data_IF_656871320948
#
_entry.id   IF_656871320948
#
_cell.length_a   1.000
_cell.length_b   1.000
_cell.length_c   1.000
_cell.angle_alpha   90.00
_cell.angle_beta   90.00
_cell.angle_gamma   90.00
#
_symmetry.space_group_name_H-M   'P 1'
#
loop_
_entity.id
_entity.type
_entity.pdbx_description
1 polymer ?
#
# COMPACT_ATOMS: atom_id res chain seq x y z
N UNK A 1 2.67 -13.63 -16.84
CA UNK A 1 2.22 -14.26 -15.67
C UNK A 1 0.85 -13.80 -15.86
N UNK A 2 -0.15 -14.89 -16.12
CA UNK A 2 -1.30 -14.43 -16.57
C UNK A 2 -2.39 -14.43 -15.29
N UNK A 3 -1.85 -13.20 -14.32
CA UNK A 3 -2.55 -13.17 -13.27
C UNK A 3 -3.90 -12.93 -13.35
N UNK A 4 -4.86 -12.31 -14.33
CA UNK A 4 -6.40 -12.20 -14.72
C UNK A 4 -6.59 -13.69 -14.46
N UNK A 5 -6.57 -14.24 -15.41
CA UNK A 5 -7.10 -16.00 -15.44
C UNK A 5 -7.38 -16.74 -14.09
N UNK A 6 -5.72 -16.80 -13.50
CA UNK A 6 -5.63 -17.19 -12.23
C UNK A 6 -6.05 -16.57 -11.21
N UNK A 7 -6.90 -15.46 -11.12
CA UNK A 7 -7.35 -15.16 -10.08
C UNK A 7 -8.86 -15.00 -10.08
N UNK A 8 -9.27 -14.99 -11.21
CA UNK A 8 -10.95 -15.99 -11.47
C UNK A 8 -10.89 -17.15 -11.46
N UNK A 9 -10.02 -17.81 -12.08
CA UNK A 9 -10.07 -19.29 -11.23
C UNK A 9 -9.94 -19.74 -9.92
N UNK A 10 -9.02 -19.05 -9.52
CA UNK A 10 -9.01 -19.03 -7.57
C UNK A 10 -10.40 -18.27 -6.72
N UNK A 11 -11.01 -17.13 -7.54
CA UNK A 11 -12.03 -17.20 -6.90
C UNK A 11 -13.11 -17.77 -7.06
N UNK A 12 -13.35 -18.57 -8.18
CA UNK A 12 -14.46 -19.70 -8.48
C UNK A 12 -14.14 -20.50 -7.83
N UNK A 13 -13.14 -21.16 -7.59
CA UNK A 13 -12.33 -22.48 -6.94
C UNK A 13 -13.07 -22.15 -5.21
N UNK A 14 -12.55 -21.06 -4.52
CA UNK A 14 -12.72 -20.88 -3.12
C UNK A 14 -14.10 -19.76 -2.90
N UNK A 15 -14.41 -19.67 -3.81
CA UNK A 15 -16.04 -18.81 -3.41
C UNK A 15 -15.98 -17.65 -3.43
N UNK A 16 -14.63 -17.46 -3.11
CA UNK A 16 -14.35 -15.81 -3.02
C UNK A 16 -13.52 -14.94 -3.86
N UNK A 17 -13.94 -13.47 -3.61
CA UNK A 17 -14.05 -12.48 -5.10
C UNK A 17 -12.00 -11.91 -4.57
N UNK A 18 -11.57 -12.90 -5.34
CA UNK A 18 -9.86 -12.01 -5.54
C UNK A 18 -9.65 -11.00 -6.33
N UNK A 19 -8.65 -9.82 -5.93
CA UNK A 19 -8.83 -8.37 -6.77
C UNK A 19 -7.16 -8.82 -6.99
N UNK A 20 -7.01 -7.69 -7.64
CA UNK A 20 -5.15 -8.06 -8.23
C UNK A 20 -4.52 -7.03 -7.02
N UNK A 21 -5.40 -6.00 -6.31
CA UNK A 21 -4.55 -6.01 -5.14
C UNK A 21 -4.47 -6.69 -3.81
N UNK A 22 -5.64 -7.69 -3.63
CA UNK A 22 -4.99 -8.76 -2.64
C UNK A 22 -4.01 -9.81 -3.25
N UNK A 23 -4.03 -9.83 -4.50
CA UNK A 23 -2.91 -10.79 -4.67
C UNK A 23 -1.80 -10.14 -4.79
N UNK A 24 -1.72 -9.03 -4.98
CA UNK A 24 -0.03 -7.90 -5.18
C UNK A 24 0.62 -8.11 -3.47
N UNK A 25 -0.39 -8.02 -2.37
CA UNK A 25 -0.65 -8.35 -1.07
C UNK A 25 0.05 -9.28 -0.97
N UNK A 26 -0.36 -10.49 -1.41
CA UNK A 26 0.13 -11.96 -1.31
C UNK A 26 1.71 -11.91 -1.54
N UNK A 27 1.70 -11.39 -3.00
CA UNK A 27 3.19 -11.53 -3.54
C UNK A 27 4.13 -11.04 -2.81
N UNK A 28 3.89 -9.35 -2.74
CA UNK A 28 4.54 -8.70 -1.78
C UNK A 28 5.34 -9.72 -0.37
N UNK A 29 4.19 -9.92 -0.01
CA UNK A 29 4.75 -10.89 1.58
C UNK A 29 5.56 -12.06 1.18
N UNK A 30 5.30 -12.48 0.02
CA UNK A 30 6.15 -14.10 -0.67
C UNK A 30 7.55 -13.22 -0.68
N UNK A 31 7.73 -12.03 -1.85
CA UNK A 31 9.16 -11.96 -1.83
C UNK A 31 9.97 -10.92 -0.73
N UNK A 32 8.83 -10.35 -0.18
CA UNK A 32 9.83 -9.50 0.97
C UNK A 32 10.54 -10.61 2.16
N UNK A 33 9.65 -11.69 2.44
CA UNK A 33 10.14 -12.51 2.90
C UNK A 33 11.50 -13.54 2.73
N UNK A 34 11.84 -13.10 1.74
CA UNK A 34 13.67 -13.75 0.38
C UNK A 34 14.40 -12.11 1.26
N UNK A 35 13.80 -11.05 1.80
CA UNK A 35 15.00 -9.75 2.24
C UNK A 35 14.41 -9.53 3.41
N UNK A 36 14.72 -10.18 4.32
CA UNK A 36 14.67 -9.73 6.22
C UNK A 36 14.89 -7.89 6.48
N UNK A 37 15.77 -8.19 5.60
CA UNK A 37 16.08 -6.36 5.75
C UNK A 37 15.16 -5.17 5.20
N UNK A 38 14.44 -5.70 4.59
CA UNK A 38 13.23 -4.58 4.37
C UNK A 38 12.23 -4.51 4.79
N UNK A 39 11.78 -5.43 6.17
CA UNK A 39 10.86 -5.33 7.28
C UNK A 39 11.58 -4.62 7.85
N UNK A 40 12.43 -3.64 7.88
CA UNK A 40 12.74 -2.53 9.32
C UNK A 40 12.26 -1.26 9.05
N UNK A 41 13.10 -0.49 9.38
CA UNK A 41 13.20 1.27 9.76
C UNK A 41 14.31 1.65 9.86
N UNK A 42 14.37 3.22 9.07
CA UNK A 42 15.55 3.93 9.59
C UNK A 42 15.11 5.06 9.89
N UNK A 43 16.12 4.81 11.56
CA UNK A 43 16.26 5.85 12.67
C UNK A 43 17.12 6.28 12.83
N UNK A 44 17.20 7.66 12.95
CA UNK A 44 18.60 8.40 12.91
C UNK A 44 19.45 7.97 12.26
N UNK A 45 18.94 7.78 10.95
CA UNK A 45 20.48 6.92 9.95
C UNK A 45 20.87 5.10 10.19
N UNK A 46 20.23 4.84 11.32
CA UNK A 46 20.22 3.22 12.14
C UNK A 46 19.28 2.54 11.50
N UNK A 47 19.49 1.62 11.12
CA UNK A 47 18.62 0.38 10.53
C UNK A 47 18.07 -0.05 11.78
N UNK A 48 16.86 -0.35 12.17
CA UNK A 48 16.19 -0.83 12.98
C UNK A 48 15.13 -1.97 12.48
N UNK A 49 15.54 -3.20 12.87
CA UNK A 49 14.60 -4.39 12.11
C UNK A 49 13.16 -4.62 12.94
N UNK A 50 12.16 -4.82 12.12
CA UNK A 50 11.03 -5.24 12.75
C UNK A 50 10.54 -6.70 12.63
N UNK A 51 9.92 -7.22 13.69
CA UNK A 51 9.36 -8.40 13.49
C UNK A 51 8.34 -8.49 12.93
N UNK A 52 8.18 -8.98 11.75
CA UNK A 52 6.88 -9.32 10.80
C UNK A 52 6.95 -8.25 10.28
N UNK A 53 5.79 -8.71 8.89
CA UNK A 53 5.53 -8.00 8.30
C UNK A 53 4.17 -7.46 7.86
N UNK A 54 4.33 -5.56 7.93
CA UNK A 54 2.51 -5.01 7.78
C UNK A 54 2.62 -4.64 6.54
N UNK A 55 1.73 -4.42 5.29
CA UNK A 55 1.64 -4.06 4.33
C UNK A 55 0.44 -3.13 4.58
N UNK A 56 0.52 -2.05 3.97
CA UNK A 56 -0.34 -1.18 4.07
C UNK A 56 -0.96 -0.93 2.90
N UNK A 57 -2.41 -0.81 2.36
CA UNK A 57 -2.82 -0.54 1.48
C UNK A 57 -4.01 0.72 1.77
N UNK A 58 -3.71 1.37 0.32
CA UNK A 58 -4.18 2.69 0.49
C UNK A 58 -5.87 2.44 -0.61
N UNK A 59 -6.84 2.42 0.52
CA UNK A 59 -8.46 2.51 0.07
C UNK A 59 -9.05 3.65 -0.44
N UNK A 60 -10.14 3.75 -1.53
CA UNK A 60 -10.76 4.28 -1.46
C UNK A 60 -12.13 4.10 -0.69
N UNK A 61 -12.42 5.40 0.38
CA UNK A 61 -13.77 4.87 1.37
C UNK A 61 -14.63 5.99 1.30
N UNK A 62 -15.08 6.60 0.15
CA UNK A 62 -16.00 7.49 -0.40
C UNK A 62 -16.19 7.61 -1.45
N UNK A 63 -17.32 9.06 -2.00
CA UNK A 63 -17.94 8.61 -3.73
C UNK A 63 -16.10 9.55 -3.87
N UNK A 64 -15.77 9.02 -4.68
CA UNK A 64 -14.32 8.79 -5.72
C UNK A 64 -13.36 9.76 -5.31
N UNK A 65 -12.72 10.47 -4.40
CA UNK A 65 -11.78 11.54 -3.68
C UNK A 65 -11.05 11.12 -2.02
N UNK A 66 -11.33 10.17 -1.78
CA UNK A 66 -10.85 10.25 -0.11
C UNK A 66 -9.99 8.78 -0.05
N UNK A 67 -8.87 8.93 -0.52
CA UNK A 67 -7.98 7.85 0.06
C UNK A 67 -8.13 7.63 1.21
N UNK A 68 -7.85 6.28 2.08
CA UNK A 68 -7.50 5.83 3.62
C UNK A 68 -6.93 4.86 3.57
N UNK A 69 -5.77 4.93 4.64
CA UNK A 69 -4.94 3.78 4.46
C UNK A 69 -5.12 2.56 5.59
N UNK A 70 -4.70 1.39 5.34
CA UNK A 70 -5.27 0.56 6.04
C UNK A 70 -3.97 -0.46 6.11
N UNK A 71 -3.54 -1.07 7.24
CA UNK A 71 -2.66 -1.73 7.34
C UNK A 71 -3.33 -3.46 7.75
N UNK A 72 -2.49 -4.66 6.91
CA UNK A 72 -3.00 -5.68 7.54
C UNK A 72 -1.16 -6.57 8.12
N UNK A 73 -1.49 -6.74 9.37
CA UNK A 73 -0.44 -6.73 10.07
C UNK A 73 0.10 -8.62 9.70
N UNK A 74 1.47 -8.82 9.80
CA UNK A 74 2.00 -10.48 9.42
C UNK A 74 1.43 -11.06 8.42
N UNK A 75 1.55 -10.54 7.54
CA UNK A 75 1.25 -10.58 6.21
C UNK A 75 1.75 -11.87 5.08
N UNK A 76 2.65 -12.33 5.73
CA UNK A 76 4.24 -13.75 5.52
C UNK A 76 3.61 -14.81 6.16
N UNK A 77 2.34 -14.49 7.41
CA UNK A 77 1.80 -15.32 7.95
C UNK A 77 0.48 -16.25 7.20
N UNK A 78 -0.35 -14.76 6.79
CA UNK A 78 -1.85 -14.83 5.78
C UNK A 78 -1.90 -15.75 4.64
N UNK A 79 -2.83 -16.82 4.67
CA UNK A 79 -3.34 -16.74 3.37
C UNK A 79 -3.67 -15.62 2.40
N UNK A 80 -4.33 -15.88 1.15
CA UNK A 80 -5.43 -14.77 0.48
C UNK A 80 -6.80 -14.86 1.12
N UNK A 81 -7.40 -15.69 1.68
CA UNK A 81 -8.45 -15.36 2.14
C UNK A 81 -8.55 -14.54 3.12
N UNK A 82 -7.55 -15.00 4.42
CA UNK A 82 -7.48 -14.11 5.65
C UNK A 82 -6.87 -12.86 5.67
N UNK A 83 -6.08 -12.28 4.39
CA UNK A 83 -5.59 -10.95 3.69
C UNK A 83 -6.96 -10.39 3.28
N UNK A 84 -7.68 -11.34 2.84
CA UNK A 84 -9.23 -10.64 1.71
C UNK A 84 -10.13 -10.17 3.21
N UNK A 85 -10.36 -10.92 4.47
CA UNK A 85 -11.23 -10.54 5.43
C UNK A 85 -10.82 -9.72 6.27
N UNK A 86 -9.67 -9.36 6.34
CA UNK A 86 -8.75 -8.29 7.37
C UNK A 86 -9.13 -7.34 6.19
N UNK A 87 -8.65 -7.14 5.42
CA UNK A 87 -8.51 -5.93 4.55
C UNK A 87 -10.26 -5.45 4.60
N UNK A 88 -11.29 -6.30 4.24
CA UNK A 88 -12.72 -5.92 3.99
C UNK A 88 -13.12 -5.03 5.28
N UNK A 89 -13.12 -5.96 6.53
CA UNK A 89 -12.92 -5.42 8.17
C UNK A 89 -12.70 -4.41 8.31
N UNK A 90 -11.67 -3.75 8.08
CA UNK A 90 -10.47 -2.78 7.74
C UNK A 90 -11.54 -1.80 6.89
N UNK A 91 -11.70 -2.11 6.20
CA UNK A 91 -12.49 -1.02 4.87
C UNK A 91 -13.92 -0.61 5.45
N UNK A 92 -14.24 -1.97 6.01
CA UNK A 92 -15.88 -1.18 6.66
C UNK A 92 -15.69 -0.18 7.90
N UNK A 93 -14.97 -0.50 8.68
CA UNK A 93 -14.30 0.17 9.90
C UNK A 93 -14.26 1.86 9.71
N UNK A 94 -13.49 1.40 8.58
CA UNK A 94 -13.05 3.01 7.84
C UNK A 94 -14.17 3.74 7.62
N UNK A 95 -14.95 3.35 6.60
CA UNK A 95 -16.55 3.95 6.38
C UNK A 95 -17.32 4.06 7.45
N UNK A 96 -17.23 3.17 8.32
CA UNK A 96 -18.31 3.53 9.60
C UNK A 96 -17.24 4.80 10.60
N UNK A 97 -16.43 4.75 10.53
CA UNK A 97 -15.78 5.96 11.53
C UNK A 97 -15.91 7.49 10.67
N UNK A 98 -15.82 7.35 9.23
CA UNK A 98 -15.53 8.42 8.54
C UNK A 98 -17.45 9.06 8.73
N UNK A 99 -18.57 8.58 8.83
CA UNK A 99 -19.40 8.96 9.05
C UNK A 99 -19.73 9.74 10.38
N UNK A 100 -18.30 9.60 11.55
CA UNK A 100 -18.62 10.18 12.62
C UNK A 100 -17.57 11.44 13.06
N UNK A 101 -16.33 11.07 12.48
CA UNK A 101 -15.54 11.50 13.10
C UNK A 101 -14.91 12.88 11.85
N UNK A 102 -15.38 12.66 10.74
CA UNK A 102 -15.15 13.96 9.47
C UNK A 102 -15.54 15.37 10.04
N UNK A 103 -16.72 15.12 10.93
CA UNK A 103 -16.86 16.98 10.38
C UNK A 103 -16.40 17.56 11.64
N UNK A 104 -15.91 16.69 12.64
CA UNK A 104 -14.79 17.57 14.08
C UNK A 104 -13.19 17.77 13.66
N UNK A 105 -12.68 16.50 12.96
CA UNK A 105 -11.11 17.02 12.38
C UNK A 105 -10.69 18.10 11.37
N UNK A 106 -11.65 17.71 10.71
CA UNK A 106 -11.82 19.17 9.06
C UNK A 106 -11.51 20.20 9.57
N UNK A 107 -12.87 20.34 10.64
CA UNK A 107 -12.90 21.70 11.06
C UNK A 107 -11.47 22.21 12.24
N UNK A 108 -10.77 22.29 12.78
CA UNK A 108 -9.31 21.98 13.44
C UNK A 108 -8.42 22.36 12.46
N UNK A 109 -8.59 21.33 11.36
CA UNK A 109 -7.73 21.88 10.41
C UNK A 109 -7.32 23.03 9.35
N UNK A 110 -8.74 23.11 9.78
CA UNK A 110 -9.12 24.27 8.94
C UNK A 110 -8.56 25.69 9.29
N UNK A 111 -8.35 25.87 10.60
CA UNK A 111 -7.97 26.97 11.50
C UNK A 111 -6.58 27.01 11.52
N UNK A 112 -5.59 26.04 11.33
CA UNK A 112 -3.93 25.95 11.31
C UNK A 112 -3.87 26.67 10.39
N UNK A 113 -2.74 27.53 9.59
CA UNK A 113 -2.65 28.66 9.16
C UNK A 113 -1.92 27.42 7.82
N UNK A 114 -1.40 27.90 6.93
CA UNK A 114 -0.62 26.96 5.87
C UNK A 114 1.13 26.92 5.98
N UNK A 115 1.12 28.32 6.11
CA UNK A 115 2.89 27.94 6.64
C UNK A 115 3.05 27.50 8.22
N UNK A 116 2.25 27.03 9.17
CA UNK A 116 2.68 26.08 10.12
C UNK A 116 2.19 24.53 9.90
N UNK A 117 1.63 24.71 9.01
CA UNK A 117 1.56 23.11 8.36
C UNK A 117 2.82 22.54 8.21
N UNK A 118 3.40 23.15 7.07
CA UNK A 118 4.66 22.48 6.88
C UNK A 118 5.81 21.95 7.61
N UNK A 119 5.86 23.23 8.48
CA UNK A 119 7.03 22.83 9.55
C UNK A 119 6.45 21.32 11.08
N UNK A 120 5.05 21.71 11.00
CA UNK A 120 4.34 20.67 11.63
C UNK A 120 4.23 19.49 11.52
N UNK A 121 4.30 19.30 10.10
CA UNK A 121 4.19 18.14 9.66
C UNK A 121 5.40 17.18 9.69
N UNK A 122 6.37 18.15 9.28
CA UNK A 122 7.84 17.74 9.80
C UNK A 122 8.85 17.40 11.20
N UNK A 123 7.89 18.29 11.91
CA UNK A 123 8.36 17.97 13.59
C UNK A 123 7.18 16.51 13.82
N UNK A 124 6.19 15.71 12.91
CA UNK A 124 5.71 14.85 13.35
C UNK A 124 6.30 13.98 13.53
N UNK A 125 6.25 14.20 12.06
CA UNK A 125 7.51 13.15 11.21
C UNK A 125 8.48 12.96 11.85
N UNK A 126 9.26 13.90 12.24
CA UNK A 126 10.55 12.96 13.05
C UNK A 126 10.10 12.77 14.26
N UNK A 127 9.25 13.21 15.45
CA UNK A 127 8.52 12.41 16.29
C UNK A 127 8.02 11.05 16.53
N UNK A 128 7.49 10.66 15.11
CA UNK A 128 7.05 9.63 14.67
C UNK A 128 7.87 8.56 14.45
N UNK A 129 9.27 8.95 13.80
CA UNK A 129 10.62 8.43 13.34
C UNK A 129 11.39 7.89 14.79
N UNK A 130 11.02 8.42 16.01
CA UNK A 130 12.36 8.43 16.98
C UNK A 130 11.02 7.74 17.94
N UNK A 131 10.03 6.88 17.09
CA UNK A 131 8.80 6.06 18.33
C UNK A 131 8.29 6.23 19.21
N UNK A 132 7.95 7.74 19.54
CA UNK A 132 7.61 8.18 20.79
C UNK A 132 6.00 8.44 20.53
N UNK A 133 4.75 7.30 21.11
CA UNK A 133 3.61 6.95 20.97
C UNK A 133 2.80 8.18 21.36
N UNK A 134 2.63 9.30 20.28
CA UNK A 134 2.11 10.00 21.14
C UNK A 134 0.18 9.98 20.61
N UNK A 135 -0.19 9.12 21.91
CA UNK A 135 -2.01 8.65 21.84
C UNK A 135 -2.52 9.56 21.52
N UNK A 136 -2.19 10.92 21.92
CA UNK A 136 -3.11 12.14 21.99
C UNK A 136 -3.71 12.85 21.02
N UNK A 137 -2.27 12.55 19.98
CA UNK A 137 -2.34 13.24 18.55
C UNK A 137 -2.70 12.04 17.80
N UNK A 138 -3.14 10.69 17.75
CA UNK A 138 -3.47 9.66 16.33
C UNK A 138 -2.49 9.08 16.18
N UNK A 139 -0.88 10.08 16.04
CA UNK A 139 -0.22 9.13 15.46
C UNK A 139 0.50 7.60 15.75
N UNK A 140 0.61 7.05 14.89
CA UNK A 140 0.71 5.78 15.16
C UNK A 140 2.35 5.21 14.34
N UNK A 141 2.96 5.00 15.63
CA UNK A 141 4.44 4.63 15.07
C UNK A 141 4.36 3.12 13.60
N UNK A 142 4.86 3.93 12.55
CA UNK A 142 4.74 2.88 11.14
C UNK A 142 3.45 2.67 10.84
N UNK A 143 2.70 3.67 10.56
CA UNK A 143 1.60 3.39 10.24
C UNK A 143 1.21 2.61 8.56
N UNK A 144 2.45 3.00 7.84
CA UNK A 144 2.73 2.47 6.49
C UNK A 144 3.11 1.14 6.28
N UNK A 145 3.83 0.71 7.54
CA UNK A 145 4.37 -0.86 7.55
C UNK A 145 5.23 -1.03 6.93
N UNK A 146 6.09 -1.84 6.22
CA UNK A 146 6.94 -2.52 5.29
C UNK A 146 6.81 -2.07 4.27
N UNK A 147 5.73 -2.28 3.53
CA UNK A 147 5.35 -1.58 2.18
C UNK A 147 4.29 -0.89 1.79
N UNK A 148 3.91 -0.25 0.97
CA UNK A 148 2.56 0.06 0.77
C UNK A 148 2.52 0.19 -0.54
N UNK A 149 0.95 -0.52 -0.95
CA UNK A 149 0.28 -0.72 -2.02
C UNK A 149 -0.60 0.10 -2.35
N UNK A 150 -0.89 0.82 -3.61
CA UNK A 150 -1.71 1.51 -3.81
C UNK A 150 -2.10 1.26 -5.46
N UNK A 151 -3.46 1.07 -5.76
CA UNK A 151 -4.13 0.83 -6.23
C UNK A 151 -5.02 1.77 -7.61
N UNK A 152 -4.44 2.65 -8.80
CA UNK A 152 -4.58 3.27 -9.88
C UNK A 152 -5.44 3.13 -10.58
N UNK A 153 -5.69 1.33 -11.05
CA UNK A 153 -6.42 1.42 -12.02
C UNK A 153 -7.53 2.00 -12.33
N UNK A 154 -8.68 2.09 -11.30
CA UNK A 154 -9.73 2.57 -11.38
C UNK A 154 -9.78 4.07 -11.93
N UNK A 155 -8.75 5.12 -12.04
CA UNK A 155 -8.72 6.15 -12.27
C UNK A 155 -8.18 6.13 -14.28
N UNK A 156 -7.77 4.56 -14.74
CA UNK A 156 -7.59 4.84 -16.29
C UNK A 156 -5.93 5.10 -16.23
N UNK A 157 -4.88 4.62 -15.61
CA UNK A 157 -3.72 5.42 -15.56
C UNK A 157 -2.94 4.35 -16.18
N UNK A 158 -2.57 4.43 -17.26
CA UNK A 158 -1.65 2.82 -17.33
C UNK A 158 -0.16 3.05 -17.30
N UNK A 159 0.56 3.96 -16.41
CA UNK A 159 1.82 4.26 -16.04
C UNK A 159 2.44 5.21 -14.91
N UNK A 160 2.24 5.22 -13.66
CA UNK A 160 2.78 6.33 -12.61
C UNK A 160 3.34 5.19 -11.65
N UNK A 161 4.34 6.28 -11.35
CA UNK A 161 5.13 5.88 -10.16
C UNK A 161 4.50 6.93 -8.45
N UNK A 162 4.73 6.31 -7.50
CA UNK A 162 4.74 7.32 -6.31
C UNK A 162 5.63 7.36 -5.83
N UNK A 163 6.28 8.29 -5.77
CA UNK A 163 7.79 8.58 -4.77
C UNK A 163 6.97 8.12 -3.55
N UNK A 164 7.82 8.27 -2.62
CA UNK A 164 7.95 7.75 -1.39
C UNK A 164 7.78 9.00 -0.46
N UNK A 165 6.91 9.32 0.41
CA UNK A 165 6.55 10.20 0.97
C UNK A 165 7.68 10.36 2.20
N UNK A 166 8.24 11.55 2.86
CA UNK A 166 9.19 11.51 3.55
C UNK A 166 8.52 11.23 5.15
N UNK A 167 7.52 11.03 5.41
CA UNK A 167 6.81 10.43 6.30
C UNK A 167 6.50 9.29 6.94
N UNK A 168 6.88 8.65 5.22
CA UNK A 168 5.96 7.12 5.47
C UNK A 168 7.02 6.05 5.92
N UNK A 169 8.31 6.20 6.28
CA UNK A 169 9.19 5.11 6.30
C UNK A 169 8.84 4.10 5.66
N UNK A 170 8.06 3.95 5.06
CA UNK A 170 8.12 2.55 4.41
C UNK A 170 8.98 2.14 3.41
N UNK A 171 10.52 1.39 3.09
CA UNK A 171 11.01 1.22 2.13
C UNK A 171 10.63 0.93 0.67
N UNK A 172 9.28 0.09 0.74
CA UNK A 172 9.13 0.52 -0.75
C UNK A 172 7.06 0.21 -1.01
N UNK A 173 7.15 1.37 -2.14
CA UNK A 173 5.58 1.34 -2.67
C UNK A 173 5.40 0.49 -3.88
N UNK A 174 4.32 -0.36 -4.02
CA UNK A 174 3.99 -0.81 -5.50
C UNK A 174 2.55 -0.13 -5.44
N UNK A 175 2.59 0.58 -6.96
CA UNK A 175 1.66 0.75 -7.86
C UNK A 175 0.95 -0.26 -8.92
N UNK A 176 -0.38 -0.01 -8.60
CA UNK A 176 -1.21 -0.98 -9.52
C UNK A 176 -1.67 -0.13 -10.29
N UNK A 177 -1.14 -0.11 -11.90
CA UNK A 177 -1.71 0.55 -12.97
C UNK A 177 -3.09 0.16 -13.52
N UNK A 178 -3.79 0.44 -14.35
CA UNK A 178 -4.83 -0.15 -14.88
C UNK A 178 -4.77 -0.71 -16.11
N UNK A 179 -5.77 -1.58 -16.39
CA UNK A 179 -5.58 -2.79 -17.19
C UNK A 179 -5.43 -1.76 -18.56
N UNK A 180 -4.84 -2.59 -19.78
CA UNK A 180 -4.51 -2.04 -21.24
C UNK A 180 -4.59 -3.32 -22.15
N UNK A 181 -4.94 -2.56 -22.91
CA UNK A 181 -4.71 -3.85 -24.59
C UNK A 181 -3.44 -3.85 -25.33
N UNK A 182 -2.49 -4.77 -25.43
CA UNK A 182 -1.74 -4.66 -26.66
C UNK A 182 -1.66 -5.84 -27.43
N UNK A 183 -1.43 -5.49 -28.88
CA UNK A 183 -1.02 -6.34 -29.98
C UNK A 183 0.13 -6.91 -29.50
N UNK A 184 0.33 -8.73 -28.98
CA UNK A 184 1.70 -9.31 -29.50
C UNK A 184 1.58 -10.20 -30.59
N UNK A 185 2.92 -10.16 -31.02
CA UNK A 185 3.20 -11.62 -31.92
C UNK A 185 3.35 -13.09 -31.42
N UNK A 186 2.75 -13.50 -31.03
CA UNK A 186 2.52 -15.03 -30.62
C UNK A 186 3.39 -15.99 -31.00
N UNK A 187 3.95 -17.45 -30.89
CA UNK A 187 4.98 -18.54 -30.95
C UNK A 187 4.75 -18.52 -32.58
N UNK A 188 3.64 -18.46 -33.11
CA UNK A 188 3.36 -18.76 -34.45
C UNK A 188 2.89 -17.64 -35.54
N UNK A 189 3.97 -16.91 -34.74
CA UNK A 189 3.58 -15.44 -35.70
C UNK A 189 2.37 -14.27 -35.56
N UNK A 190 1.42 -14.86 -35.21
CA UNK A 190 -0.08 -14.48 -35.16
C UNK A 190 0.06 -13.23 -34.38
N UNK A 191 -0.75 -12.35 -34.55
CA UNK A 191 -1.17 -11.03 -33.78
C UNK A 191 -2.28 -11.43 -33.03
N UNK A 192 -2.03 -11.33 -31.94
CA UNK A 192 -2.84 -11.64 -30.45
C UNK A 192 -3.09 -11.02 -29.38
N UNK A 193 -4.48 -9.97 -29.36
CA UNK A 193 -4.38 -8.88 -27.98
C UNK A 193 -4.26 -9.42 -26.86
N UNK A 194 -4.04 -8.64 -26.14
CA UNK A 194 -3.44 -9.33 -24.71
C UNK A 194 -3.92 -8.20 -23.87
N UNK A 195 -4.35 -8.48 -22.75
CA UNK A 195 -4.65 -7.62 -21.33
C UNK A 195 -3.30 -7.12 -20.75
N UNK A 196 -2.60 -6.31 -20.19
CA UNK A 196 -1.41 -6.47 -19.54
C UNK A 196 -2.35 -5.58 -18.34
N UNK A 197 -1.14 -5.65 -17.39
CA UNK A 197 -1.23 -4.53 -16.02
C UNK A 197 -0.08 -4.15 -15.76
N UNK A 198 0.09 -2.98 -15.63
CA UNK A 198 1.66 -2.65 -15.03
C UNK A 198 2.14 -2.26 -13.18
N UNK A 199 2.79 -2.84 -12.54
CA UNK A 199 3.32 -3.16 -11.59
C UNK A 199 4.53 -2.14 -11.47
N UNK A 200 4.48 -0.80 -10.96
CA UNK A 200 5.44 -0.35 -10.91
C UNK A 200 5.98 -0.07 -9.19
N UNK A 201 7.80 -0.75 -8.75
CA UNK A 201 8.02 -0.39 -7.78
C UNK A 201 8.42 0.52 -7.60
N UNK A 202 8.64 1.47 -6.13
CA UNK A 202 9.72 2.81 -5.87
C UNK A 202 9.86 1.85 -4.51
N UNK A 203 11.42 2.29 -4.78
CA UNK A 203 12.16 1.46 -3.52
C UNK A 203 13.34 2.59 -2.82
N UNK A 204 13.37 2.59 -1.75
CA UNK A 204 14.04 3.23 -0.89
C UNK A 204 15.19 3.15 -1.14
N UNK A 205 16.60 3.03 -1.76
CA UNK A 205 17.50 3.11 -1.78
C UNK A 205 18.63 2.73 -0.81
N UNK A 206 18.02 3.45 0.60
CA UNK A 206 18.89 2.81 1.35
C UNK A 206 18.99 1.27 2.06
N UNK A 207 17.81 0.60 1.47
CA UNK A 207 17.57 -0.51 1.98
C UNK A 207 17.80 -1.56 0.93
N UNK A 208 18.15 -1.15 -0.20
CA UNK A 208 18.15 -2.28 -1.69
C UNK A 208 19.75 -1.61 -2.00
N UNK A 209 20.86 -2.68 -2.11
CA UNK A 209 21.78 -2.15 -3.22
C UNK A 209 21.65 -2.90 -4.23
N UNK A 210 21.87 -2.77 -5.50
CA UNK A 210 22.01 -3.25 -7.03
C UNK A 210 22.48 -4.63 -6.61
N UNK A 211 23.36 -5.10 -6.07
CA UNK A 211 23.46 -6.47 -6.28
C UNK A 211 23.05 -7.53 -5.29
N UNK A 212 21.42 -6.99 -4.57
CA UNK A 212 20.85 -8.05 -3.97
C UNK A 212 19.63 -8.27 -5.02
#
# INVERSE_FOLDING_TARGET
>A
IKIIPYLKKKSEELKEHFTPTIYAIKLMSIIMKKYPAVYGYIKFGIYEPKDGMDICCLVNVGQGNELANTTIKNCEQKNMKEITDELMDNVKLLRERKNKDQNKKMKLYRLIPTFIMGPMTQIFSYISSIGIKVKSLGLKQFEFGSCVITSIGGLGIENSFVPIPPVSFAPVILTLCSKYERNIRNEKGEIETKTFMKMNFTTDYRFFDYNT
#
